data_IF_025349454165
#
_entry.id   IF_025349454165
#
_cell.length_a   1.000
_cell.length_b   1.000
_cell.length_c   1.000
_cell.angle_alpha   90.00
_cell.angle_beta   90.00
_cell.angle_gamma   90.00
#
_symmetry.space_group_name_H-M   'P 1'
#
loop_
_entity.id
_entity.type
_entity.pdbx_description
1 polymer ?
#
# COMPACT_ATOMS: atom_id res chain seq x y z
N UNK A 1 7.91 -12.92 -14.16
CA UNK A 1 7.27 -12.06 -13.07
C UNK A 1 8.76 -10.98 -12.30
N UNK A 2 9.86 -11.69 -12.33
CA UNK A 2 10.62 -10.74 -11.72
C UNK A 2 10.95 -9.77 -12.65
N UNK A 3 10.81 -10.19 -13.92
CA UNK A 3 11.40 -9.17 -15.08
C UNK A 3 10.59 -7.39 -14.32
N UNK A 4 9.99 -7.60 -14.61
CA UNK A 4 8.80 -6.02 -14.15
C UNK A 4 9.06 -5.75 -12.59
N UNK A 5 9.42 -5.99 -11.75
CA UNK A 5 10.02 -6.36 -10.51
C UNK A 5 11.27 -5.17 -10.32
N UNK A 6 12.15 -6.00 -10.89
CA UNK A 6 13.44 -5.39 -11.93
C UNK A 6 13.43 -3.75 -12.31
N UNK A 7 12.76 -4.06 -13.29
CA UNK A 7 12.15 -2.24 -13.56
C UNK A 7 11.65 -1.69 -12.98
N UNK A 8 10.74 -1.86 -12.50
CA UNK A 8 9.92 -1.37 -11.46
C UNK A 8 10.94 -1.08 -10.22
N UNK A 9 12.00 -1.51 -9.74
CA UNK A 9 13.38 -1.01 -9.00
C UNK A 9 13.99 0.05 -9.76
N UNK A 10 14.46 -0.40 -10.55
CA UNK A 10 15.40 0.40 -11.67
C UNK A 10 14.97 1.58 -11.81
N UNK A 11 13.41 2.21 -11.94
CA UNK A 11 13.17 2.86 -12.40
C UNK A 11 13.04 3.98 -11.04
N UNK A 12 12.14 3.38 -10.08
CA UNK A 12 12.46 4.04 -8.73
C UNK A 12 13.58 4.59 -8.34
N UNK A 13 14.94 3.51 -8.31
CA UNK A 13 15.97 4.21 -8.05
C UNK A 13 16.64 5.40 -9.22
N UNK A 14 16.34 5.69 -9.98
CA UNK A 14 16.93 6.49 -11.05
C UNK A 14 15.82 7.44 -10.99
N UNK A 15 14.54 7.78 -10.72
CA UNK A 15 13.87 9.16 -10.50
C UNK A 15 14.24 9.33 -8.74
N UNK A 16 14.08 8.83 -7.81
CA UNK A 16 15.03 8.80 -6.71
C UNK A 16 16.13 9.65 -6.63
N UNK A 17 17.26 9.21 -7.11
CA UNK A 17 18.45 9.76 -7.84
C UNK A 17 18.38 11.27 -8.20
N UNK A 18 17.62 11.08 -9.64
CA UNK A 18 17.27 12.33 -10.31
C UNK A 18 17.23 13.07 -9.19
N UNK A 19 15.87 13.08 -8.26
CA UNK A 19 15.52 14.17 -7.42
C UNK A 19 16.39 14.59 -6.17
N UNK A 20 17.55 13.96 -6.44
CA UNK A 20 18.58 14.45 -4.80
C UNK A 20 18.39 13.06 -3.25
N UNK A 21 17.36 12.15 -3.74
CA UNK A 21 17.28 11.18 -3.03
C UNK A 21 18.17 10.32 -3.13
N UNK A 22 18.41 9.40 -2.01
CA UNK A 22 18.44 7.94 -1.97
C UNK A 22 18.04 7.09 -2.79
N UNK A 23 18.79 6.32 -3.72
CA UNK A 23 17.95 5.36 -4.08
C UNK A 23 17.42 4.09 -3.24
N UNK A 24 17.17 4.09 -2.21
CA UNK A 24 16.51 3.47 -1.51
C UNK A 24 15.37 4.02 -0.75
N UNK A 25 14.74 3.40 -0.66
CA UNK A 25 13.50 3.89 0.43
C UNK A 25 14.17 3.65 1.93
N UNK A 26 13.61 4.54 2.71
CA UNK A 26 13.95 3.97 4.43
C UNK A 26 12.28 3.82 5.00
N UNK A 27 11.39 5.08 4.53
CA UNK A 27 9.61 4.84 4.73
C UNK A 27 9.13 4.18 3.86
N UNK A 28 8.45 3.51 4.17
CA UNK A 28 7.11 2.96 3.45
C UNK A 28 5.23 3.45 3.87
N UNK A 29 4.58 3.63 3.67
CA UNK A 29 3.47 4.03 3.49
C UNK A 29 2.54 2.60 3.45
N UNK A 30 1.64 2.37 3.98
CA UNK A 30 0.68 0.82 3.79
C UNK A 30 -0.24 1.18 4.10
N UNK A 31 -1.12 0.51 3.02
CA UNK A 31 -2.85 1.07 3.20
C UNK A 31 -3.60 -0.16 2.25
N UNK A 32 -4.64 -0.66 2.46
CA UNK A 32 -5.37 -1.31 1.45
C UNK A 32 -6.72 -0.64 1.11
N UNK A 33 -7.33 -1.10 -0.20
CA UNK A 33 -8.38 -0.53 -0.70
C UNK A 33 -9.37 -2.03 -1.45
N UNK A 34 -10.58 -1.67 -0.65
CA UNK A 34 -11.29 -3.04 -1.24
C UNK A 34 -11.89 -2.36 -2.28
N UNK A 35 -11.98 -3.10 -3.80
CA UNK A 35 -12.99 -2.45 -4.92
C UNK A 35 -13.91 -3.80 -5.34
N UNK A 36 -15.17 -3.21 -5.94
CA UNK A 36 -15.48 -4.03 -6.58
C UNK A 36 -14.86 -5.00 -8.17
N UNK A 37 -15.58 -6.05 -8.16
CA UNK A 37 -14.48 -6.74 -8.98
C UNK A 37 -15.80 -7.35 -10.13
N UNK A 38 -15.59 -6.86 -11.42
CA UNK A 38 -17.08 -7.24 -12.66
C UNK A 38 -16.67 -8.95 -13.04
N UNK A 39 -15.80 -9.30 -12.83
CA UNK A 39 -16.30 -11.12 -12.84
C UNK A 39 -16.80 -11.69 -11.76
N UNK A 40 -18.08 -12.01 -11.87
CA UNK A 40 -18.39 -12.64 -11.16
C UNK A 40 -17.88 -13.96 -10.58
N UNK A 41 -17.22 -15.08 -11.74
CA UNK A 41 -16.71 -16.11 -11.34
C UNK A 41 -15.29 -16.26 -11.05
N UNK A 42 -14.68 -15.65 -10.69
CA UNK A 42 -13.16 -15.44 -9.92
C UNK A 42 -13.39 -15.27 -8.65
N UNK A 43 -12.58 -15.75 -7.85
CA UNK A 43 -12.64 -15.83 -6.51
C UNK A 43 -13.02 -14.07 -5.95
N UNK A 44 -13.60 -13.90 -5.25
CA UNK A 44 -14.29 -12.69 -4.67
C UNK A 44 -14.68 -12.84 -3.32
N UNK A 45 -14.73 -12.07 -2.50
CA UNK A 45 -15.14 -11.78 -1.19
C UNK A 45 -16.18 -10.76 -0.68
N UNK A 46 -17.09 -10.75 0.65
CA UNK A 46 -17.47 -9.51 0.68
C UNK A 46 -16.61 -8.99 2.03
N UNK A 47 -16.55 -7.50 1.92
CA UNK A 47 -16.06 -6.30 2.81
C UNK A 47 -17.37 -6.28 3.64
N UNK A 48 -17.53 -6.61 4.58
CA UNK A 48 -18.93 -6.33 5.59
C UNK A 48 -18.92 -5.01 5.99
N UNK A 49 -17.28 -4.43 6.77
CA UNK A 49 -17.10 -3.21 6.87
C UNK A 49 -17.37 -1.66 5.64
N UNK A 50 -16.63 -2.13 4.61
CA UNK A 50 -17.07 -1.08 3.18
C UNK A 50 -18.67 -1.75 2.43
N UNK A 51 -19.15 -2.92 2.93
CA UNK A 51 -20.32 -3.32 2.16
C UNK A 51 -19.61 -3.61 0.86
N UNK A 52 -18.16 -3.86 0.28
CA UNK A 52 -17.97 -4.04 -1.01
C UNK A 52 -17.43 -5.40 -1.30
N UNK A 53 -18.59 -6.28 -2.66
CA UNK A 53 -18.28 -7.15 -3.33
C UNK A 53 -17.47 -7.45 -3.85
N UNK A 54 -15.91 -7.99 -4.07
CA UNK A 54 -15.11 -7.91 -4.93
C UNK A 54 -13.83 -8.38 -4.46
N UNK A 55 -12.12 -8.05 -4.75
CA UNK A 55 -11.60 -7.95 -4.12
C UNK A 55 -10.60 -7.01 -3.16
N UNK A 56 -9.81 -6.92 -2.27
CA UNK A 56 -8.79 -5.66 -1.53
C UNK A 56 -7.05 -5.57 -2.06
N UNK A 57 -6.84 -4.60 -2.54
CA UNK A 57 -5.77 -4.24 -2.97
C UNK A 57 -4.64 -4.05 -1.74
N UNK A 58 -3.52 -4.22 -1.61
CA UNK A 58 -2.85 -4.10 -0.47
C UNK A 58 -1.42 -3.53 -0.74
N UNK A 59 -1.39 -2.41 -0.83
CA UNK A 59 0.23 -2.00 -1.24
C UNK A 59 0.88 -1.31 -0.05
N UNK A 60 1.94 -1.47 -0.50
CA UNK A 60 2.90 -0.32 0.63
C UNK A 60 3.87 0.56 -0.78
N UNK A 61 3.94 1.97 -0.10
CA UNK A 61 4.62 3.13 -1.58
C UNK A 61 5.53 3.68 -0.18
N UNK A 62 6.41 4.33 -1.21
CA UNK A 62 7.31 5.12 -0.76
C UNK A 62 7.02 7.00 -0.92
N UNK A 63 7.55 7.43 0.03
CA UNK A 63 7.53 8.77 0.38
C UNK A 63 6.88 10.11 -1.23
N UNK A 64 7.38 9.30 -2.03
CA UNK A 64 6.62 9.80 -3.36
C UNK A 64 5.77 9.23 -4.00
N UNK A 65 5.34 8.33 -3.82
CA UNK A 65 3.93 7.46 -3.97
C UNK A 65 4.59 5.97 -4.76
N UNK A 66 5.81 5.85 -4.82
CA UNK A 66 6.29 4.75 -5.70
C UNK A 66 5.76 3.35 -4.95
N UNK A 67 5.32 2.32 -5.98
CA UNK A 67 5.26 1.51 -5.15
C UNK A 67 6.31 0.36 -4.93
N UNK A 68 6.07 0.01 -3.29
CA UNK A 68 7.49 -0.52 -2.95
C UNK A 68 6.66 -2.32 -2.98
N UNK A 69 5.65 -2.63 -2.45
CA UNK A 69 5.01 -4.36 -3.00
C UNK A 69 3.35 -3.58 -3.01
N UNK A 70 3.04 -5.02 -3.94
CA UNK A 70 1.89 -4.58 -4.31
C UNK A 70 1.18 -6.14 -3.72
N UNK A 71 0.15 -6.57 -3.74
CA UNK A 71 -0.85 -7.85 -3.12
C UNK A 71 -2.37 -7.20 -3.20
N UNK A 72 -2.81 -8.57 -3.94
CA UNK A 72 -4.14 -8.58 -4.26
C UNK A 72 -4.95 -9.98 -3.33
N UNK A 73 -5.73 -9.61 -2.33
CA UNK A 73 -6.55 -10.36 -2.03
C UNK A 73 -8.39 -10.71 -2.08
N UNK A 74 -9.17 -11.65 -1.55
CA UNK A 74 -10.14 -11.80 -1.66
C UNK A 74 -10.91 -10.56 -0.71
N UNK A 75 -11.55 -9.92 -0.77
CA UNK A 75 -12.51 -8.60 0.24
C UNK A 75 -12.45 -9.19 1.89
N UNK A 76 -12.77 -10.01 1.78
CA UNK A 76 -12.89 -10.38 3.84
C UNK A 76 -11.70 -11.22 4.18
N UNK A 77 -10.65 -11.11 3.87
CA UNK A 77 -9.45 -11.48 4.23
C UNK A 77 -9.53 -10.29 5.16
N UNK A 78 -9.12 -10.47 6.66
CA UNK A 78 -8.45 -9.29 7.79
C UNK A 78 -7.11 -8.88 7.64
N UNK A 79 -7.07 -7.60 7.91
CA UNK A 79 -6.52 -6.31 7.20
C UNK A 79 -4.91 -6.90 8.25
N UNK A 80 -5.31 -7.10 9.24
CA UNK A 80 -3.84 -8.04 10.39
C UNK A 80 -3.52 -9.46 9.25
N UNK A 81 -3.97 -9.97 8.83
CA UNK A 81 -3.34 -11.20 7.97
C UNK A 81 -2.85 -10.83 7.13
N UNK A 82 -3.50 -10.26 6.56
CA UNK A 82 -2.65 -9.06 4.91
C UNK A 82 -1.70 -8.52 5.53
N UNK A 83 -1.54 -7.65 6.32
CA UNK A 83 -0.54 -7.05 6.67
C UNK A 83 0.81 -7.80 6.81
N UNK A 84 0.81 -8.99 7.57
CA UNK A 84 1.77 -10.07 7.97
C UNK A 84 2.19 -10.51 6.26
N UNK A 85 1.27 -11.02 5.57
CA UNK A 85 1.78 -11.03 4.31
C UNK A 85 2.58 -10.56 3.15
N UNK A 86 1.84 -9.25 3.17
CA UNK A 86 2.40 -8.38 2.41
C UNK A 86 3.84 -7.51 2.63
N UNK A 87 4.12 -7.93 4.04
CA UNK A 87 5.90 -7.96 4.75
C UNK A 87 6.50 -8.46 4.34
N UNK A 88 6.31 -9.98 4.47
CA UNK A 88 6.76 -11.34 3.86
C UNK A 88 6.81 -10.35 2.25
N UNK A 89 5.70 -10.24 1.18
CA UNK A 89 6.23 -9.82 -0.08
C UNK A 89 7.36 -8.81 -0.25
N UNK A 90 7.49 -7.50 1.45
CA UNK A 90 7.98 -6.34 0.87
C UNK A 90 9.96 -7.10 1.36
N UNK A 91 9.99 -8.17 1.80
CA UNK A 91 11.15 -8.93 2.46
C UNK A 91 11.82 -9.52 1.15
N UNK A 92 10.71 -10.38 0.69
CA UNK A 92 11.39 -11.01 -0.78
C UNK A 92 11.56 -9.90 -2.19
N UNK A 93 10.45 -8.96 -1.95
CA UNK A 93 11.04 -7.95 -2.75
C UNK A 93 12.67 -7.23 -2.59
N UNK A 94 13.20 -7.52 -1.41
CA UNK A 94 14.61 -6.95 -0.93
C UNK A 94 14.98 -5.45 -0.72
N UNK A 95 13.38 -4.87 0.03
CA UNK A 95 13.02 -4.18 -0.17
C UNK A 95 14.14 -3.46 1.64
N UNK A 96 14.76 -2.00 1.26
CA UNK A 96 15.75 -1.27 2.24
C UNK A 96 14.36 -0.72 3.29
N UNK A 97 13.45 -0.58 3.47
CA UNK A 97 12.57 0.16 4.28
C UNK A 97 12.75 -0.10 5.63
N UNK A 98 12.78 0.46 6.34
CA UNK A 98 13.26 -0.12 7.84
C UNK A 98 11.55 0.50 9.05
N UNK A 99 10.90 1.66 8.10
CA UNK A 99 9.80 1.88 8.95
C UNK A 99 8.58 2.26 8.15
N UNK A 100 7.16 1.51 8.86
CA UNK A 100 5.77 1.55 7.70
C UNK A 100 4.88 2.30 8.28
N UNK A 101 4.83 3.47 7.99
CA UNK A 101 3.11 3.89 8.17
C UNK A 101 1.99 3.30 7.93
N UNK A 102 1.16 3.53 9.19
CA UNK A 102 0.05 3.01 8.68
C UNK A 102 -0.78 3.40 9.31
N UNK A 103 -2.37 2.78 8.95
CA UNK A 103 -3.58 3.58 9.49
C UNK A 103 -4.12 2.86 10.82
N UNK A 104 -5.02 3.30 11.76
CA UNK A 104 -5.89 2.78 12.38
C UNK A 104 -6.22 1.32 13.16
N UNK A 105 -6.18 0.90 11.58
CA UNK A 105 -6.59 -0.56 11.20
C UNK A 105 -5.49 -1.87 11.67
N UNK A 106 -4.59 -1.14 11.64
CA UNK A 106 -3.11 -2.17 11.36
C UNK A 106 -2.30 -2.51 12.86
N UNK A 107 -3.45 -1.90 13.69
CA UNK A 107 -3.15 -1.78 15.88
C UNK A 107 -2.83 -3.28 15.92
N UNK A 108 -2.54 -3.67 17.11
CA UNK A 108 -2.76 -4.88 17.87
C UNK A 108 -1.04 -5.64 17.81
N UNK A 109 -1.19 -6.94 17.81
CA UNK A 109 -0.38 -7.83 18.33
C UNK A 109 0.66 -8.00 17.08
N UNK A 110 0.17 -7.77 15.72
CA UNK A 110 0.76 -7.95 14.64
C UNK A 110 1.85 -7.17 14.28
N UNK A 111 1.81 -5.96 14.69
CA UNK A 111 3.24 -5.14 14.48
C UNK A 111 4.55 -5.66 15.60
N UNK A 112 4.13 -6.25 16.68
CA UNK A 112 5.33 -6.90 17.25
C UNK A 112 5.72 -7.99 16.94
N UNK A 113 5.01 -8.77 16.12
CA UNK A 113 5.39 -10.38 15.08
C UNK A 113 6.06 -9.33 14.03
N UNK A 114 5.24 -8.65 13.37
CA UNK A 114 6.00 -8.06 11.80
C UNK A 114 7.38 -7.21 12.22
N UNK A 115 7.60 -6.52 13.79
CA UNK A 115 9.24 -6.54 13.81
C UNK A 115 9.97 -7.46 14.21
N UNK A 116 9.49 -8.96 15.31
CA UNK A 116 10.35 -9.13 15.13
C UNK A 116 10.72 -10.60 13.88
N UNK A 117 9.87 -10.85 12.83
CA UNK A 117 10.25 -11.71 12.19
C UNK A 117 10.87 -10.91 10.83
N UNK A 118 10.17 -9.63 10.91
CA UNK A 118 10.75 -8.81 9.49
C UNK A 118 11.64 -7.62 9.33
N UNK A 119 11.75 -7.40 10.63
CA UNK A 119 12.61 -6.26 11.06
C UNK A 119 11.82 -5.09 10.63
N UNK A 120 10.41 -4.88 10.14
CA UNK A 120 10.15 -3.49 10.33
C UNK A 120 8.88 -2.91 11.28
N UNK A 121 9.58 -1.81 11.37
CA UNK A 121 8.82 -0.89 12.43
C UNK A 121 7.56 -0.31 12.19
N UNK A 122 6.45 -0.66 12.33
CA UNK A 122 5.04 -0.24 11.83
C UNK A 122 4.59 0.82 13.29
N UNK A 123 4.36 2.05 12.50
CA UNK A 123 4.01 3.31 13.43
C UNK A 123 2.80 3.71 12.98
N UNK A 124 1.47 3.71 13.41
CA UNK A 124 0.43 3.57 13.54
C UNK A 124 0.20 5.21 13.95
N UNK A 125 -0.09 5.84 12.83
CA UNK A 125 -0.75 7.32 12.68
C UNK A 125 -1.99 7.37 12.70
N UNK A 126 -2.50 8.25 13.79
CA UNK A 126 -3.66 8.08 14.21
C UNK A 126 -4.10 9.95 14.30
N UNK A 127 -5.39 10.00 13.41
CA UNK A 127 -5.77 11.34 12.99
C UNK A 127 -6.29 11.97 14.20
N UNK A 128 -5.76 12.59 14.59
CA UNK A 128 -6.15 13.63 15.90
C UNK A 128 -7.43 14.49 15.46
N UNK A 129 -8.16 14.09 15.72
CA UNK A 129 -9.88 14.32 15.40
C UNK A 129 -10.21 15.32 16.77
N UNK A 130 -9.30 16.78 16.84
CA UNK A 130 -10.23 17.79 17.50
C UNK A 130 -9.50 18.91 17.39
N UNK A 131 -10.16 19.67 17.14
CA UNK A 131 -10.05 21.01 16.49
C UNK A 131 -9.51 21.66 15.32
N UNK A 132 -10.26 22.62 14.51
CA UNK A 132 -10.27 23.42 13.15
C UNK A 132 -9.20 22.61 12.16
N UNK A 133 -9.83 22.09 11.40
CA UNK A 133 -10.47 21.69 9.63
C UNK A 133 -10.05 20.43 9.68
N UNK A 134 -9.96 20.10 8.32
CA UNK A 134 -9.56 18.64 7.93
C UNK A 134 -7.88 18.59 7.69
N UNK A 135 -7.09 18.52 8.60
CA UNK A 135 -5.33 18.36 7.90
C UNK A 135 -5.10 17.25 7.89
N UNK A 136 -4.82 16.78 6.21
CA UNK A 136 -3.77 15.39 6.24
C UNK A 136 -3.02 15.18 6.68
N UNK A 137 -2.83 13.85 8.05
CA UNK A 137 -1.95 13.33 8.32
C UNK A 137 -0.98 13.89 7.01
N UNK A 138 0.69 14.11 7.64
CA UNK A 138 1.42 14.57 6.20
C UNK A 138 2.19 13.87 5.28
N UNK A 139 1.62 12.47 5.45
CA UNK A 139 2.10 11.47 4.40
C UNK A 139 0.93 10.35 4.46
N UNK A 140 -0.09 10.26 4.56
CA UNK A 140 -0.87 9.63 4.48
C UNK A 140 -1.69 9.21 2.62
N UNK A 141 -2.01 11.08 2.73
CA UNK A 141 -2.62 11.03 1.50
C UNK A 141 -1.88 11.03 0.27
N UNK A 142 -0.55 9.80 0.67
CA UNK A 142 0.32 9.60 -0.51
C UNK A 142 -0.55 8.40 -1.56
N UNK A 143 -0.43 7.54 -0.09
CA UNK A 143 -1.10 5.89 -0.64
C UNK A 143 -2.46 6.22 -1.16
N UNK A 144 -2.98 7.02 -0.53
CA UNK A 144 -5.13 7.53 -1.19
C UNK A 144 -4.80 7.82 -2.64
N UNK A 145 -3.46 8.84 -2.71
CA UNK A 145 -3.64 9.30 -4.10
C UNK A 145 -2.87 8.14 -5.11
N UNK A 146 -2.37 7.22 -5.09
CA UNK A 146 -1.92 5.95 -5.78
C UNK A 146 -3.19 5.20 -5.68
N UNK A 147 -4.16 4.86 -4.63
CA UNK A 147 -5.38 4.30 -5.19
C UNK A 147 -5.97 4.90 -6.38
N UNK A 148 -6.57 6.56 -6.30
CA UNK A 148 -7.27 7.24 -6.96
C UNK A 148 -6.21 6.84 -8.68
N UNK A 149 -5.35 7.13 -8.36
CA UNK A 149 -4.49 6.59 -9.60
C UNK A 149 -5.20 5.74 -10.32
N UNK A 150 -5.25 4.28 -9.76
CA UNK A 150 -5.06 2.83 -10.14
C UNK A 150 -7.09 3.29 -10.49
N UNK A 151 -7.54 3.89 -9.91
CA UNK A 151 -9.63 3.65 -10.56
C UNK A 151 -9.40 4.67 -11.26
N UNK A 152 -8.60 5.99 -11.86
CA UNK A 152 -8.20 6.61 -12.76
C UNK A 152 -8.01 5.95 -14.19
N UNK A 153 -7.30 4.82 -14.18
CA UNK A 153 -6.99 4.32 -15.25
C UNK A 153 -7.82 3.39 -16.12
N UNK A 154 -9.34 2.99 -15.22
CA UNK A 154 -10.20 2.50 -16.08
C UNK A 154 -11.43 3.25 -17.61
N UNK A 155 -10.10 4.72 -17.72
CA UNK A 155 -10.37 5.32 -18.68
C UNK A 155 -9.82 6.02 -19.68
N UNK A 156 -8.84 4.88 -20.24
CA UNK A 156 -7.70 4.70 -21.04
C UNK A 156 -8.01 4.73 -22.34
N UNK A 157 -9.35 4.86 -22.50
CA UNK A 157 -9.56 4.95 -23.89
C UNK A 157 -10.19 6.74 -24.42
N UNK A 158 -9.56 7.61 -23.69
CA UNK A 158 -9.94 8.49 -24.09
C UNK A 158 -9.72 9.57 -23.39
N UNK A 159 -8.24 9.77 -23.93
CA UNK A 159 -7.20 10.96 -23.90
C UNK A 159 -6.27 10.57 -24.62
N UNK A 160 -6.67 10.53 -26.00
CA UNK A 160 -6.14 11.19 -27.55
C UNK A 160 -6.66 11.55 -28.68
N UNK A 161 -7.57 12.60 -28.13
CA UNK A 161 -8.33 13.42 -29.06
C UNK A 161 -8.80 14.73 -28.60
#
# INVERSE_FOLDING_TARGET
MEDFELLLSKLRESIRFRRGQNKDASVGIMDSQSVRWGNNQSLNGFDGNKKVKGIKRHIVVDKNGFLLAVMVTIANVHDSKAAYLLMRVLKELGSSVKVILADGGYRGAIIETIKKIFGYTIQVVVSGYKEQGFRPIHKRWIVERTFSWFDSTEDCVAIMS
#
